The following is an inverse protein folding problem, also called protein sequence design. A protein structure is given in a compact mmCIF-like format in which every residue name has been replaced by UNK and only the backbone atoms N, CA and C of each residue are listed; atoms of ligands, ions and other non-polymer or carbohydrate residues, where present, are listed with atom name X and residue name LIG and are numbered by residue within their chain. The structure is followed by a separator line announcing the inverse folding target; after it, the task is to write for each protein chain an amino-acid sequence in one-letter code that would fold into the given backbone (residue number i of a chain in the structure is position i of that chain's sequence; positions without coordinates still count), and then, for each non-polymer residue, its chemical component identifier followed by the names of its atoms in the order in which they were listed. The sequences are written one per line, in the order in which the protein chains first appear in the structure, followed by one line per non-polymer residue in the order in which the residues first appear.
data_IF_422627001871
#
_entry.id   IF_422627001871
#
_cell.length_a   1.000
_cell.length_b   1.000
_cell.length_c   1.000
_cell.angle_alpha   90.00
_cell.angle_beta   90.00
_cell.angle_gamma   90.00
#
_symmetry.space_group_name_H-M   'P 1'
#
loop_
_entity.id
_entity.type
_entity.pdbx_description
1 polymer ?
#
# COMPACT_ATOMS: atom_id res chain seq x y z
N UNK A 1 -5.19 -17.69 -37.90
CA UNK A 1 -6.39 -17.26 -36.49
C UNK A 1 -7.04 -18.34 -36.09
N UNK A 2 -6.94 -18.52 -34.91
CA UNK A 2 -7.78 -19.84 -34.15
C UNK A 2 -8.37 -19.34 -32.90
N UNK A 3 -9.42 -19.08 -32.96
CA UNK A 3 -9.78 -18.20 -31.32
C UNK A 3 -10.59 -19.88 -30.81
N UNK A 4 -10.53 -19.70 -29.47
CA UNK A 4 -11.12 -20.70 -29.10
C UNK A 4 -12.74 -20.21 -28.42
N UNK A 5 -13.49 -20.97 -28.99
CA UNK A 5 -15.05 -20.25 -28.34
C UNK A 5 -15.31 -20.15 -26.90
N UNK A 6 -15.79 -19.17 -26.79
CA UNK A 6 -15.85 -19.15 -25.05
C UNK A 6 -16.56 -19.75 -24.25
N UNK A 7 -17.47 -20.82 -24.37
CA UNK A 7 -18.53 -21.18 -24.01
C UNK A 7 -17.75 -22.75 -23.48
N UNK A 8 -16.81 -23.36 -23.40
CA UNK A 8 -16.28 -24.58 -22.70
C UNK A 8 -14.71 -24.02 -22.22
N UNK A 9 -15.05 -23.90 -21.07
CA UNK A 9 -13.65 -23.74 -20.16
C UNK A 9 -14.20 -24.62 -18.71
N UNK A 10 -14.07 -25.54 -18.91
CA UNK A 10 -14.16 -26.72 -18.00
C UNK A 10 -12.47 -26.37 -17.09
N UNK A 11 -12.97 -26.31 -15.87
CA UNK A 11 -12.06 -26.01 -15.18
C UNK A 11 -11.72 -27.51 -14.44
N UNK A 12 -10.69 -28.32 -14.61
CA UNK A 12 -10.43 -29.32 -13.95
C UNK A 12 -10.15 -29.06 -12.58
N UNK A 13 -10.61 -28.72 -11.65
CA UNK A 13 -9.84 -28.72 -10.36
C UNK A 13 -9.73 -29.99 -10.10
N UNK A 14 -8.35 -30.64 -9.94
CA UNK A 14 -7.50 -31.77 -9.94
C UNK A 14 -8.01 -31.90 -8.34
N UNK A 15 -8.11 -32.88 -8.06
CA UNK A 15 -8.57 -33.41 -6.62
C UNK A 15 -7.49 -34.04 -5.96
N UNK A 16 -6.57 -33.37 -5.99
CA UNK A 16 -5.02 -34.31 -5.51
C UNK A 16 -4.35 -32.96 -4.83
N UNK A 17 -4.61 -31.55 -4.32
CA UNK A 17 -4.08 -30.19 -3.46
C UNK A 17 -4.57 -31.01 -2.25
N UNK A 18 -3.60 -31.39 -0.71
CA UNK A 18 -4.47 -31.39 0.16
C UNK A 18 -4.10 -29.85 1.17
N UNK A 19 -3.79 -29.10 0.52
CA UNK A 19 -4.29 -27.65 1.31
C UNK A 19 -4.80 -26.78 0.46
N UNK A 20 -6.00 -26.94 1.29
CA UNK A 20 -7.17 -26.17 1.48
C UNK A 20 -7.16 -24.87 2.27
N UNK A 21 -5.79 -24.48 2.28
CA UNK A 21 -4.92 -23.50 3.05
C UNK A 21 -3.96 -22.16 2.35
N UNK A 22 -4.21 -22.92 1.39
CA UNK A 22 -3.69 -21.60 0.14
C UNK A 22 -4.93 -21.53 -0.72
N UNK A 23 -6.41 -21.64 -0.86
CA UNK A 23 -6.89 -21.12 -1.80
C UNK A 23 -7.06 -19.69 -1.30
N UNK A 24 -6.64 -18.79 -2.21
CA UNK A 24 -7.14 -17.64 -2.48
C UNK A 24 -7.95 -17.23 -2.65
N UNK A 25 -9.09 -17.10 -2.69
CA UNK A 25 -10.24 -17.04 -3.82
C UNK A 25 -9.97 -16.26 -4.67
N UNK A 26 -10.28 -16.63 -5.91
CA UNK A 26 -9.57 -16.30 -7.02
C UNK A 26 -10.84 -14.78 -7.24
N UNK A 27 -10.75 -13.99 -6.75
CA UNK A 27 -11.49 -12.65 -7.29
C UNK A 27 -10.43 -12.52 -8.68
N UNK A 28 -11.21 -11.44 -9.93
CA UNK A 28 -11.25 -11.58 -10.99
C UNK A 28 -9.90 -10.45 -11.22
N UNK A 29 -9.14 -11.34 -10.75
CA UNK A 29 -7.68 -10.37 -11.61
C UNK A 29 -7.31 -11.58 -12.95
N UNK A 30 -6.54 -10.56 -14.03
CA UNK A 30 -6.09 -11.65 -14.85
C UNK A 30 -5.23 -12.88 -13.98
N UNK A 31 -5.10 -14.03 -14.53
CA UNK A 31 -4.67 -15.24 -14.56
C UNK A 31 -3.47 -15.14 -13.58
N UNK A 32 -3.55 -15.44 -12.44
CA UNK A 32 -1.96 -15.27 -11.00
C UNK A 32 -1.46 -16.32 -11.09
N UNK A 33 -0.32 -16.00 -12.62
CA UNK A 33 0.65 -16.47 -12.53
C UNK A 33 1.86 -16.61 -12.12
N UNK A 34 3.42 -16.35 -12.50
CA UNK A 34 4.35 -17.04 -11.04
C UNK A 34 4.14 -15.60 -9.98
N UNK A 35 3.77 -15.04 -10.14
CA UNK A 35 4.02 -13.85 -9.34
C UNK A 35 4.41 -12.70 -10.53
N UNK A 36 5.70 -12.68 -11.06
CA UNK A 36 6.57 -12.16 -11.19
C UNK A 36 5.58 -10.96 -12.01
N UNK A 37 4.89 -11.11 -13.14
CA UNK A 37 4.04 -9.88 -13.46
C UNK A 37 3.66 -8.75 -12.34
N UNK A 38 2.71 -9.18 -11.49
CA UNK A 38 2.49 -8.69 -10.27
C UNK A 38 3.52 -7.32 -9.41
N UNK A 39 4.68 -8.18 -9.49
CA UNK A 39 6.06 -7.37 -9.24
C UNK A 39 6.36 -6.23 -9.72
N UNK A 40 6.56 -6.90 -10.97
CA UNK A 40 6.80 -5.91 -12.37
C UNK A 40 6.16 -4.67 -12.72
N UNK A 41 5.09 -4.78 -12.26
CA UNK A 41 3.68 -3.64 -12.34
C UNK A 41 3.64 -2.90 -10.91
N UNK A 42 4.12 -3.72 -9.95
CA UNK A 42 4.58 -2.89 -8.26
C UNK A 42 5.74 -2.19 -8.74
N UNK A 43 6.81 -2.41 -9.36
CA UNK A 43 8.07 -1.73 -9.77
C UNK A 43 8.00 -0.24 -10.25
N UNK A 44 7.09 -0.48 -11.49
CA UNK A 44 6.76 0.48 -12.29
C UNK A 44 5.78 1.31 -11.25
N UNK A 45 4.85 1.05 -10.84
CA UNK A 45 4.19 1.78 -9.95
C UNK A 45 4.84 3.06 -8.37
N UNK A 46 5.57 2.06 -7.93
CA UNK A 46 6.47 2.48 -6.99
C UNK A 46 8.00 3.63 -8.31
N UNK A 47 8.17 3.87 -8.89
CA UNK A 47 8.58 4.43 -10.14
C UNK A 47 8.06 5.97 -10.09
N UNK A 48 6.44 5.26 -10.98
CA UNK A 48 5.64 6.68 -11.11
C UNK A 48 5.40 7.02 -9.85
N UNK A 49 4.80 6.97 -8.61
CA UNK A 49 5.06 7.39 -7.36
C UNK A 49 5.76 8.59 -7.40
N UNK A 50 6.84 7.90 -7.54
CA UNK A 50 8.37 8.70 -6.78
C UNK A 50 8.25 9.88 -8.07
N UNK A 51 8.05 10.06 -8.71
CA UNK A 51 7.57 10.37 -10.14
C UNK A 51 6.95 12.03 -9.50
N UNK A 52 5.98 11.30 -9.06
CA UNK A 52 4.58 12.50 -8.21
C UNK A 52 5.06 13.28 -7.34
N UNK A 53 5.88 12.35 -6.44
CA UNK A 53 6.22 13.14 -4.87
C UNK A 53 7.72 13.94 -5.32
N UNK A 54 8.05 13.60 -6.21
CA UNK A 54 9.33 14.87 -6.72
C UNK A 54 8.76 16.15 -7.23
N UNK A 55 7.44 16.07 -7.93
CA UNK A 55 6.51 17.29 -8.17
C UNK A 55 6.59 18.28 -6.94
N UNK A 56 5.79 17.41 -6.03
CA UNK A 56 5.81 18.13 -4.57
C UNK A 56 6.69 18.47 -3.95
N UNK A 57 8.16 18.45 -3.76
CA UNK A 57 9.30 18.47 -3.50
C UNK A 57 9.42 20.23 -3.60
N UNK A 58 8.77 21.47 -3.98
CA UNK A 58 8.71 22.66 -3.81
C UNK A 58 8.02 22.63 -2.65
N UNK A 59 6.72 21.96 -2.53
CA UNK A 59 6.02 22.66 -1.31
C UNK A 59 6.45 21.88 0.06
N UNK A 60 7.33 21.02 -0.26
CA UNK A 60 7.62 20.33 1.07
C UNK A 60 9.14 21.12 2.33
N UNK A 61 8.86 21.02 3.01
CA UNK A 61 10.03 21.68 4.26
C UNK A 61 11.31 20.94 4.20
N UNK A 62 11.21 20.26 3.64
CA UNK A 62 12.41 19.17 3.16
C UNK A 62 12.07 18.23 2.06
N UNK A 63 13.05 18.78 0.83
CA UNK A 63 13.14 17.38 -0.64
C UNK A 63 13.28 16.09 -0.14
N UNK A 64 12.47 15.47 -0.55
CA UNK A 64 13.09 13.98 -0.90
C UNK A 64 13.70 13.58 -2.19
N UNK A 65 14.87 12.91 -1.86
CA UNK A 65 16.04 12.95 -2.76
C UNK A 65 15.79 11.18 -3.05
N UNK A 66 15.66 10.60 -2.65
CA UNK A 66 15.34 8.96 -3.06
C UNK A 66 14.33 8.30 -2.14
N UNK A 67 13.79 7.53 -3.09
CA UNK A 67 12.31 6.63 -2.72
C UNK A 67 13.10 5.18 -3.41
N UNK A 68 13.39 4.55 -1.82
CA UNK A 68 13.48 3.22 -2.42
C UNK A 68 12.51 2.21 -1.95
N UNK A 69 12.08 1.17 -2.59
CA UNK A 69 11.69 0.26 -1.80
C UNK A 69 12.09 -1.13 -0.86
N UNK A 70 12.23 -1.10 0.07
CA UNK A 70 13.14 -2.01 0.79
C UNK A 70 12.39 -3.29 1.16
N UNK A 71 10.87 -3.45 1.02
CA UNK A 71 9.98 -4.71 0.90
C UNK A 71 10.60 -5.45 -0.07
N UNK A 72 10.51 -6.91 0.70
CA UNK A 72 11.08 -8.04 0.14
C UNK A 72 10.10 -8.47 -1.50
N UNK A 73 9.13 -8.14 -1.34
CA UNK A 73 8.58 -7.70 -2.93
C UNK A 73 8.89 -7.01 -3.82
N UNK A 74 10.23 -5.99 -3.58
CA UNK A 74 10.86 -5.33 -4.61
C UNK A 74 11.95 -6.16 -4.93
N UNK A 75 11.95 -7.13 -4.25
CA UNK A 75 13.22 -7.82 -4.48
C UNK A 75 13.30 -9.42 -4.82
N UNK A 76 12.03 -10.00 -5.49
CA UNK A 76 11.79 -11.15 -5.79
C UNK A 76 11.27 -12.44 -4.75
N UNK A 77 11.50 -12.25 -3.70
CA UNK A 77 11.76 -12.72 -2.72
C UNK A 77 10.68 -13.21 -1.63
N UNK A 78 9.44 -12.69 -1.86
CA UNK A 78 7.83 -12.40 -1.56
C UNK A 78 7.21 -14.20 -2.36
N UNK A 79 6.77 -14.47 -1.75
CA UNK A 79 6.31 -16.01 -2.08
C UNK A 79 4.83 -15.79 -3.02
N UNK A 80 4.14 -14.64 -2.38
CA UNK A 80 2.78 -14.00 -2.42
C UNK A 80 3.03 -13.12 -2.90
N UNK A 81 3.40 -12.50 -4.30
CA UNK A 81 3.61 -10.63 -4.19
C UNK A 81 2.04 -10.51 -4.20
N UNK A 82 1.67 -8.85 -3.60
CA UNK A 82 0.66 -8.40 -3.60
C UNK A 82 -0.08 -8.02 -4.57
N UNK A 83 -1.59 -8.19 -4.38
CA UNK A 83 -2.19 -8.13 -5.66
C UNK A 83 -3.15 -6.84 -5.79
N UNK A 84 -2.83 -5.89 -6.67
CA UNK A 84 -3.78 -4.94 -6.53
C UNK A 84 -4.93 -4.83 -5.95
N UNK A 85 -4.96 -4.23 -4.57
CA UNK A 85 -6.56 -4.28 -4.20
C UNK A 85 -7.10 -2.95 -3.87
N UNK A 86 -8.24 -2.57 -4.39
CA UNK A 86 -9.08 -1.55 -3.84
C UNK A 86 -9.97 -1.38 -2.29
N UNK A 87 -8.82 -0.63 -1.41
CA UNK A 87 -9.87 -0.73 -0.20
C UNK A 87 -10.99 0.23 -0.22
N UNK A 88 -12.36 -0.61 -0.74
CA UNK A 88 -13.41 -0.56 -0.58
C UNK A 88 -13.93 -1.13 0.70
N UNK A 89 -13.95 -0.13 1.28
CA UNK A 89 -14.66 -0.25 3.28
C UNK A 89 -16.13 -0.11 3.13
N UNK A 90 -16.79 -1.01 2.84
CA UNK A 90 -18.31 -1.03 3.53
C UNK A 90 -18.31 -0.53 4.80
N UNK A 91 -18.62 1.01 5.08
CA UNK A 91 -18.83 1.73 6.25
C UNK A 91 -20.47 1.49 6.77
N UNK A 92 -21.21 0.52 6.20
CA UNK A 92 -22.19 0.05 7.04
C UNK A 92 -21.60 -1.09 8.13
N UNK A 93 -20.59 -1.92 7.66
CA UNK A 93 -19.85 -3.44 8.15
C UNK A 93 -18.93 -2.76 9.47
N UNK A 94 -18.27 -1.88 9.33
CA UNK A 94 -17.64 -1.49 10.13
C UNK A 94 -17.75 -0.20 10.98
N UNK A 95 -17.75 -0.17 11.98
CA UNK A 95 -18.08 0.68 12.91
C UNK A 95 -16.82 1.62 13.11
N UNK A 96 -16.79 3.25 12.84
CA UNK A 96 -16.01 3.97 13.36
C UNK A 96 -16.51 4.30 14.63
N UNK A 97 -15.60 4.16 15.78
CA UNK A 97 -16.18 5.00 16.73
C UNK A 97 -17.11 6.37 16.94
N UNK A 98 -18.16 6.47 17.42
CA UNK A 98 -19.21 7.09 17.29
C UNK A 98 -18.14 8.86 17.34
N UNK A 99 -17.04 8.38 18.10
CA UNK A 99 -16.31 9.57 17.87
C UNK A 99 -14.52 9.97 17.28
N UNK A 100 -14.51 8.86 16.13
CA UNK A 100 -13.20 8.70 15.69
C UNK A 100 -13.28 8.52 14.18
N UNK A 101 -12.93 9.54 13.43
CA UNK A 101 -13.30 9.61 11.71
C UNK A 101 -12.16 8.22 11.25
N UNK A 102 -11.09 8.31 12.46
CA UNK A 102 -9.85 7.10 12.09
C UNK A 102 -9.37 5.59 11.90
N UNK A 103 -10.44 5.12 13.39
CA UNK A 103 -9.95 3.97 13.28
C UNK A 103 -11.39 2.64 12.92
N UNK A 104 -11.18 2.12 12.32
CA UNK A 104 -11.94 1.04 11.31
C UNK A 104 -12.00 -0.52 12.03
N UNK A 105 -13.19 -0.10 13.04
CA UNK A 105 -13.47 -1.36 14.17
C UNK A 105 -14.29 -2.21 13.64
N UNK A 106 -13.98 -3.95 13.58
CA UNK A 106 -15.20 -4.84 12.88
C UNK A 106 -16.07 -4.74 14.13
N UNK A 107 -17.38 -4.71 13.86
CA UNK A 107 -18.51 -4.66 15.27
C UNK A 107 -18.55 -6.20 15.39
N UNK A 108 -18.78 -6.10 16.82
CA UNK A 108 -19.16 -7.72 17.28
C UNK A 108 -20.27 -8.61 16.49
N UNK A 109 -20.97 -7.90 16.26
CA UNK A 109 -22.27 -8.33 15.36
C UNK A 109 -22.01 -8.85 13.90
N UNK A 110 -20.78 -8.23 13.79
CA UNK A 110 -20.56 -8.53 11.72
C UNK A 110 -19.76 -9.87 11.67
N UNK A 111 -19.75 -10.37 10.91
CA UNK A 111 -19.14 -11.43 10.49
C UNK A 111 -18.24 -11.08 9.08
N UNK A 112 -18.02 -9.72 9.37
CA UNK A 112 -17.57 -9.12 7.89
C UNK A 112 -15.94 -8.70 8.51
N UNK A 113 -14.87 -9.76 7.64
CA UNK A 113 -13.25 -9.40 8.08
C UNK A 113 -13.00 -8.27 6.64
N UNK A 114 -12.60 -7.18 7.02
CA UNK A 114 -12.02 -6.65 5.56
C UNK A 114 -11.06 -7.25 4.91
N UNK A 115 -11.28 -7.11 3.49
CA UNK A 115 -10.25 -7.96 2.53
C UNK A 115 -8.56 -7.22 3.42
N UNK A 116 -7.73 -8.69 3.30
CA UNK A 116 -6.33 -8.17 3.60
C UNK A 116 -5.67 -7.19 2.29
N UNK A 117 -5.06 -6.45 2.70
CA UNK A 117 -4.38 -5.23 1.78
C UNK A 117 -3.14 -5.39 2.19
N UNK A 118 -2.19 -5.98 1.69
CA UNK A 118 -0.38 -6.16 2.12
C UNK A 118 0.46 -4.30 2.19
N UNK A 119 0.23 -3.95 3.27
CA UNK A 119 1.42 -2.67 3.26
C UNK A 119 2.78 -2.94 3.00
N UNK A 120 3.40 -2.36 2.43
CA UNK A 120 5.02 -2.67 1.26
C UNK A 120 5.61 -1.53 2.31
N UNK A 121 7.05 -1.61 2.32
CA UNK A 121 7.71 -0.98 3.03
C UNK A 121 8.74 -0.17 1.67
N UNK A 122 8.90 1.33 2.08
CA UNK A 122 9.59 2.14 1.19
C UNK A 122 10.04 3.22 2.27
N UNK A 123 11.57 3.38 1.77
CA UNK A 123 12.57 4.27 2.62
C UNK A 123 12.48 5.37 1.93
N UNK A 124 12.20 7.06 2.59
CA UNK A 124 12.14 8.33 1.33
C UNK A 124 13.67 8.52 2.64
N UNK A 125 14.23 8.89 2.06
CA UNK A 125 15.45 10.09 2.23
C UNK A 125 15.45 11.44 1.72
N UNK A 126 15.46 12.09 2.88
CA UNK A 126 15.39 13.30 2.84
C UNK A 126 16.58 14.60 2.57
N UNK A 127 16.71 15.27 1.96
CA UNK A 127 17.66 16.09 2.40
C UNK A 127 18.57 15.98 3.57
N UNK A 128 19.55 16.58 3.18
CA UNK A 128 20.33 16.75 4.71
C UNK A 128 20.33 18.15 5.41
N UNK A 129 19.57 18.31 6.63
CA UNK A 129 19.84 19.27 7.33
C UNK A 129 20.30 19.93 8.68
N UNK A 130 21.22 20.37 8.26
CA UNK A 130 21.90 20.91 9.97
C UNK A 130 20.91 22.32 10.62
N UNK A 131 19.98 22.27 11.23
CA UNK A 131 19.32 23.00 12.12
C UNK A 131 20.59 23.61 13.32
N UNK A 132 20.96 24.39 13.47
CA UNK A 132 22.07 25.06 14.78
C UNK A 132 20.91 25.47 16.27
N UNK A 133 19.43 25.39 16.13
CA UNK A 133 18.78 25.00 17.20
C UNK A 133 19.04 24.20 18.64
N UNK A 134 19.57 24.61 19.16
CA UNK A 134 18.99 23.85 20.66
C UNK A 134 18.18 22.28 20.60
N UNK A 135 19.00 21.70 20.97
CA UNK A 135 17.79 20.24 20.96
C UNK A 135 17.34 19.49 19.62
N UNK A 136 18.56 20.42 18.59
CA UNK A 136 17.72 19.55 17.21
C UNK A 136 18.12 18.24 16.82
N UNK A 137 19.09 17.62 17.95
CA UNK A 137 19.89 16.25 18.01
C UNK A 137 18.78 15.64 18.63
N UNK A 138 17.89 16.03 19.38
CA UNK A 138 17.18 15.25 20.12
C UNK A 138 16.33 14.46 19.60
N UNK A 139 16.09 12.75 19.99
CA UNK A 139 15.13 11.84 19.74
C UNK A 139 13.73 12.65 19.23
N UNK A 140 13.74 12.96 20.37
CA UNK A 140 11.73 13.90 20.58
C UNK A 140 11.81 14.34 19.50
N UNK A 141 12.21 15.32 19.16
CA UNK A 141 12.48 16.41 18.26
C UNK A 141 12.48 15.89 16.68
N UNK A 142 13.12 15.00 16.51
CA UNK A 142 13.33 14.17 15.38
C UNK A 142 12.07 13.07 15.17
N UNK A 143 11.66 12.76 16.30
CA UNK A 143 10.05 12.16 16.07
C UNK A 143 8.83 12.85 15.68
N UNK A 144 9.28 13.86 16.27
CA UNK A 144 7.89 15.34 15.89
C UNK A 144 8.02 15.76 14.71
N UNK A 145 8.86 15.84 14.20
CA UNK A 145 9.26 16.56 12.85
C UNK A 145 9.32 15.13 11.79
N UNK A 146 9.78 13.76 11.92
CA UNK A 146 9.13 13.45 11.11
C UNK A 146 7.54 12.81 11.14
N UNK A 147 6.66 13.17 12.53
CA UNK A 147 5.50 13.13 12.13
C UNK A 147 4.93 14.22 11.51
N UNK A 148 5.22 15.53 11.84
CA UNK A 148 5.12 16.79 11.26
C UNK A 148 5.06 16.39 9.82
N UNK A 149 6.49 15.89 9.36
CA UNK A 149 6.89 15.60 7.67
C UNK A 149 5.33 14.96 7.11
N UNK A 150 4.95 13.61 7.78
CA UNK A 150 4.29 13.05 7.03
C UNK A 150 2.62 13.97 6.91
N UNK A 151 2.31 14.56 8.05
CA UNK A 151 1.05 15.37 7.95
C UNK A 151 1.16 16.07 7.16
N UNK A 152 2.39 16.77 6.97
CA UNK A 152 2.23 17.49 5.35
C UNK A 152 2.28 17.42 4.31
N UNK A 153 2.77 15.97 4.26
CA UNK A 153 2.88 15.28 2.92
C UNK A 153 1.56 14.49 2.50
N UNK A 154 0.90 13.97 3.82
CA UNK A 154 -0.33 13.12 3.42
C UNK A 154 -1.29 14.77 2.85
N UNK A 155 -1.22 16.02 3.32
CA UNK A 155 -2.34 17.00 2.96
C UNK A 155 -1.99 17.03 1.60
N UNK A 156 -0.71 17.13 1.26
CA UNK A 156 -0.26 17.61 -0.45
C UNK A 156 -0.56 16.31 -1.27
N UNK A 157 -0.62 15.33 -1.19
CA UNK A 157 -0.33 14.03 -1.77
C UNK A 157 -2.47 14.30 -2.21
N UNK A 158 -3.22 14.39 -0.89
CA UNK A 158 -4.68 14.39 -1.20
C UNK A 158 -5.08 15.35 -2.02
N UNK A 159 -4.26 16.69 -1.98
CA UNK A 159 -4.82 17.73 -2.43
C UNK A 159 -4.78 17.67 -4.13
N UNK A 160 -3.06 17.58 -4.61
CA UNK A 160 -2.72 16.82 -5.68
C UNK A 160 -3.24 16.17 -6.57
N UNK A 161 -3.18 14.97 -5.87
CA UNK A 161 -3.19 13.93 -6.52
C UNK A 161 -4.18 12.75 -5.69
N UNK A 162 -5.13 13.06 -5.15
CA UNK A 162 -5.86 12.80 -4.96
C UNK A 162 -5.93 10.83 -4.09
N UNK A 163 -4.74 10.58 -3.70
CA UNK A 163 -4.61 9.57 -2.70
C UNK A 163 -4.85 9.26 -1.47
N UNK A 164 -5.43 8.74 -0.94
CA UNK A 164 -5.83 8.21 0.36
C UNK A 164 -4.75 7.81 1.19
N UNK A 165 -4.94 8.75 2.54
CA UNK A 165 -4.24 8.63 3.13
C UNK A 165 -4.21 7.83 4.74
N UNK A 166 -3.50 6.91 5.44
CA UNK A 166 -3.75 6.92 7.02
C UNK A 166 -2.56 6.87 7.95
N UNK A 167 -2.46 7.61 8.32
CA UNK A 167 -1.02 7.66 9.27
C UNK A 167 -1.69 6.79 10.63
N UNK A 168 -1.01 5.90 10.57
CA UNK A 168 -0.96 4.93 11.49
C UNK A 168 -0.06 5.15 12.84
N UNK A 169 0.08 5.50 13.54
CA UNK A 169 1.02 5.73 14.36
C UNK A 169 1.88 4.85 15.23
#
# INVERSE_FOLDING_TARGET
QAGISPTNIEFFYNDQCPSTLLSIPARLFPSYGTGDEQQIYLCRELIELSKQIRILNNELPLKINNIIGIDETFRYTNVFPPLPSSFQTDLHKIRSIEHDKYALIPRSTSRYAPPYSQSLLVLCQLEMTSSNDEGFETLERIKHSKILYYIQLSKLLTYNIHYIFLATT
#
